data_IF_006840898299
#
_entry.id   IF_006840898299
#
_cell.length_a   1.000
_cell.length_b   1.000
_cell.length_c   1.000
_cell.angle_alpha   90.00
_cell.angle_beta   90.00
_cell.angle_gamma   90.00
#
_symmetry.space_group_name_H-M   'P 1'
#
loop_
_entity.id
_entity.type
_entity.pdbx_description
1 polymer ?
#
# COMPACT_ATOMS: atom_id res chain seq x y z
N UNK A 1 1.02 6.76 9.17
CA UNK A 1 2.21 5.96 10.44
C UNK A 1 3.48 6.55 9.98
N UNK A 2 5.05 6.78 10.88
CA UNK A 2 5.99 6.57 10.47
C UNK A 2 6.83 5.58 10.48
N UNK A 3 7.70 5.18 9.48
CA UNK A 3 7.98 3.67 8.95
C UNK A 3 9.08 4.07 9.92
N UNK A 4 9.04 2.81 10.88
CA UNK A 4 9.95 2.29 11.94
C UNK A 4 10.84 1.23 11.15
N UNK A 5 11.86 1.31 10.87
CA UNK A 5 13.16 0.51 10.67
C UNK A 5 13.35 -0.72 11.12
N UNK A 6 13.12 -0.09 12.60
CA UNK A 6 13.22 -1.48 14.02
C UNK A 6 11.93 -3.03 13.26
N UNK A 7 11.12 -2.47 12.37
CA UNK A 7 10.44 -3.48 12.45
C UNK A 7 10.21 -4.10 11.00
N UNK A 8 11.74 -4.35 10.25
CA UNK A 8 12.19 -4.67 9.29
C UNK A 8 12.92 -5.85 9.73
N UNK A 9 12.39 -7.13 9.18
CA UNK A 9 13.39 -8.10 9.51
C UNK A 9 15.19 -7.89 9.39
N UNK A 10 16.00 -8.75 10.10
CA UNK A 10 17.35 -8.48 10.22
C UNK A 10 17.88 -7.96 9.39
N UNK A 11 17.72 -9.24 8.25
CA UNK A 11 18.27 -9.34 6.99
C UNK A 11 18.24 -7.83 5.94
N UNK A 12 17.21 -7.43 5.93
CA UNK A 12 16.38 -5.98 5.00
C UNK A 12 16.67 -4.91 5.83
N UNK A 13 16.63 -4.62 6.91
CA UNK A 13 17.11 -4.02 8.22
C UNK A 13 19.29 -4.30 7.34
N UNK A 14 19.79 -4.60 7.62
CA UNK A 14 21.09 -4.68 7.50
C UNK A 14 21.17 -4.28 5.99
N UNK A 15 20.46 -4.46 4.87
CA UNK A 15 20.25 -4.11 3.55
C UNK A 15 20.16 -2.82 3.56
N UNK A 16 19.09 -2.06 3.88
CA UNK A 16 18.86 -1.09 4.42
C UNK A 16 19.81 0.16 4.25
N UNK A 17 20.59 -0.10 5.95
CA UNK A 17 21.69 0.19 6.72
C UNK A 17 23.02 0.47 5.11
N UNK A 18 23.33 -0.67 5.10
CA UNK A 18 24.32 -0.80 3.62
C UNK A 18 24.16 0.14 2.54
N UNK A 19 22.93 0.46 2.05
CA UNK A 19 22.55 1.27 1.24
C UNK A 19 22.84 2.49 1.43
N UNK A 20 22.29 2.80 2.48
CA UNK A 20 22.24 4.35 2.85
C UNK A 20 23.53 4.87 3.28
N UNK A 21 24.35 3.91 3.98
CA UNK A 21 25.86 4.48 3.98
C UNK A 21 26.25 4.41 2.52
N UNK A 22 26.20 3.75 1.72
CA UNK A 22 26.88 3.82 0.67
C UNK A 22 26.32 5.24 -0.08
N UNK A 23 25.07 5.71 -0.11
CA UNK A 23 24.61 6.72 -0.44
C UNK A 23 24.45 7.70 0.17
N UNK A 24 25.59 7.85 1.53
CA UNK A 24 25.81 9.11 2.13
C UNK A 24 23.99 9.73 2.63
N UNK A 25 22.99 8.72 2.99
CA UNK A 25 21.84 9.08 3.86
C UNK A 25 21.60 8.76 4.04
N UNK A 26 20.28 9.23 5.31
CA UNK A 26 20.04 9.05 6.68
C UNK A 26 19.17 8.26 6.13
N UNK A 27 19.19 6.82 7.42
CA UNK A 27 18.87 5.54 6.88
C UNK A 27 17.20 5.33 6.43
N UNK A 28 16.36 6.44 7.67
CA UNK A 28 15.14 7.07 7.36
C UNK A 28 14.47 7.42 6.32
N UNK A 29 15.38 8.33 5.84
CA UNK A 29 15.00 9.06 4.34
C UNK A 29 15.17 7.80 3.51
N UNK A 30 16.33 7.28 3.65
CA UNK A 30 16.62 5.99 2.87
C UNK A 30 15.29 5.02 2.49
N UNK A 31 14.80 4.73 3.76
CA UNK A 31 13.71 3.50 3.62
C UNK A 31 12.28 4.45 2.88
N UNK A 32 11.86 5.86 3.01
CA UNK A 32 11.59 6.19 2.40
C UNK A 32 11.48 6.27 1.64
N UNK A 33 12.81 6.66 0.41
CA UNK A 33 12.90 6.80 -0.66
C UNK A 33 12.99 5.36 -1.41
N UNK A 34 13.12 4.17 -0.72
CA UNK A 34 12.48 2.93 -0.82
C UNK A 34 11.06 2.92 -1.23
N UNK A 35 10.44 2.61 -0.27
CA UNK A 35 8.74 2.94 -0.15
C UNK A 35 8.59 3.51 -1.29
N UNK A 36 9.03 5.03 -1.67
CA UNK A 36 8.35 5.59 -2.86
C UNK A 36 9.04 5.11 -4.27
N UNK A 37 9.84 4.45 -4.46
CA UNK A 37 10.36 3.76 -5.94
C UNK A 37 9.32 2.63 -6.06
N UNK A 38 9.11 1.57 -4.81
CA UNK A 38 8.45 0.58 -4.87
C UNK A 38 7.09 1.06 -5.40
N UNK A 39 5.98 1.55 -4.70
CA UNK A 39 4.98 2.20 -5.42
C UNK A 39 4.83 2.66 -6.22
N UNK A 40 5.56 3.47 -7.10
CA UNK A 40 5.99 4.11 -8.39
C UNK A 40 5.96 2.23 -9.44
N UNK A 41 7.06 2.01 -9.17
CA UNK A 41 6.80 0.18 -9.61
C UNK A 41 6.07 -0.53 -9.71
N UNK A 42 4.82 -0.33 -8.73
CA UNK A 42 3.93 -1.33 -8.49
C UNK A 42 2.39 -0.38 -8.89
N UNK A 43 3.04 0.64 -9.09
CA UNK A 43 1.18 1.75 -9.66
C UNK A 43 0.50 0.86 -10.62
N UNK A 44 1.24 0.79 -11.65
CA UNK A 44 0.02 -0.06 -12.61
C UNK A 44 -0.76 -1.26 -12.03
N UNK A 45 0.01 -1.81 -11.75
CA UNK A 45 -0.67 -2.98 -11.20
C UNK A 45 -1.72 -2.45 -9.62
N UNK A 46 -1.50 -1.52 -8.91
CA UNK A 46 -2.41 -0.95 -8.04
C UNK A 46 -3.48 -0.32 -8.56
N UNK A 47 -3.31 0.45 -9.87
CA UNK A 47 -4.54 1.10 -10.27
C UNK A 47 -5.19 0.23 -11.37
N UNK A 48 -4.53 -0.75 -11.76
CA UNK A 48 -5.71 -1.43 -12.53
C UNK A 48 -6.29 -2.02 -11.97
N UNK A 49 -6.47 -2.91 -10.24
CA UNK A 49 -7.37 -3.13 -9.21
C UNK A 49 -8.02 -2.25 -9.32
N UNK A 50 -7.55 -0.67 -8.74
CA UNK A 50 -8.79 0.88 -8.22
C UNK A 50 -9.83 0.63 -9.89
N UNK A 51 -9.37 0.53 -10.85
CA UNK A 51 -10.17 0.41 -11.93
C UNK A 51 -11.39 -0.36 -12.00
N UNK A 52 -10.80 -1.94 -11.77
CA UNK A 52 -11.24 -2.58 -11.51
C UNK A 52 -12.96 -2.34 -10.48
N UNK A 53 -12.51 -2.47 -9.73
CA UNK A 53 -13.63 -2.42 -8.50
C UNK A 53 -14.21 -0.40 -8.46
N UNK A 54 -13.40 0.40 -9.06
CA UNK A 54 -14.46 1.43 -9.20
C UNK A 54 -15.68 1.49 -10.37
N UNK A 55 -15.34 0.22 -10.94
CA UNK A 55 -16.36 -0.10 -12.14
C UNK A 55 -17.23 -0.82 -12.11
N UNK A 56 -17.09 -1.68 -10.79
CA UNK A 56 -17.88 -2.21 -10.32
C UNK A 56 -18.78 -2.12 -9.41
N UNK A 57 -18.01 -0.69 -8.38
CA UNK A 57 -19.03 -0.11 -7.78
C UNK A 57 -19.97 1.20 -8.38
N UNK A 58 -19.62 1.66 -9.67
CA UNK A 58 -20.65 2.07 -10.69
C UNK A 58 -21.61 1.51 -10.83
N UNK A 59 -21.40 -0.01 -11.43
CA UNK A 59 -22.20 -0.84 -11.88
C UNK A 59 -23.16 -0.76 -11.20
N UNK A 60 -22.95 -1.27 -9.77
CA UNK A 60 -24.06 -2.05 -8.62
C UNK A 60 -24.98 -0.35 -7.86
N UNK A 61 -24.37 0.56 -7.53
CA UNK A 61 -24.50 1.63 -7.12
C UNK A 61 -25.21 2.91 -8.49
N UNK A 62 -24.95 2.50 -9.40
CA UNK A 62 -25.74 3.79 -10.78
C UNK A 62 -25.25 4.89 -10.70
N UNK A 63 -23.93 5.21 -9.75
CA UNK A 63 -23.53 6.64 -10.00
C UNK A 63 -21.90 6.24 -9.98
N UNK A 64 -21.26 7.32 -11.47
CA UNK A 64 -20.01 6.71 -11.79
C UNK A 64 -19.27 6.94 -10.56
N UNK A 65 -17.83 6.24 -10.71
CA UNK A 65 -17.03 6.37 -9.91
C UNK A 65 -16.04 5.60 -10.69
N UNK A 66 -14.81 6.73 -10.71
CA UNK A 66 -13.46 7.01 -11.36
C UNK A 66 -12.45 6.31 -10.06
N UNK A 67 -11.27 5.44 -11.07
CA UNK A 67 -10.37 5.07 -10.56
C UNK A 67 -9.55 6.29 -8.66
N UNK A 68 -9.60 7.10 -9.62
CA UNK A 68 -8.60 7.87 -8.18
C UNK A 68 -9.58 9.00 -7.30
N UNK A 69 -10.53 8.50 -7.80
CA UNK A 69 -12.15 8.68 -6.94
C UNK A 69 -11.67 7.48 -5.65
N UNK A 70 -12.15 6.64 -6.28
CA UNK A 70 -11.83 5.29 -4.83
C UNK A 70 -10.24 5.35 -4.20
N UNK A 71 -9.64 5.79 -4.85
CA UNK A 71 -8.05 5.76 -4.29
C UNK A 71 -8.15 6.87 -3.43
N UNK A 72 -9.03 8.09 -3.39
CA UNK A 72 -8.92 9.34 -2.64
C UNK A 72 -9.76 8.22 -1.26
N UNK A 73 -10.67 7.33 -1.69
CA UNK A 73 -11.86 7.29 -0.88
C UNK A 73 -11.43 5.97 0.22
N UNK A 74 -10.28 5.36 0.12
CA UNK A 74 -9.52 4.35 0.20
C UNK A 74 -9.42 4.94 1.49
N UNK A 75 -7.94 5.97 0.97
CA UNK A 75 -7.31 7.02 1.90
C UNK A 75 -7.73 7.43 2.95
N UNK A 76 -9.47 8.05 2.62
CA UNK A 76 -9.66 8.73 3.91
C UNK A 76 -10.61 8.01 4.30
N UNK A 77 -11.81 7.47 4.10
CA UNK A 77 -12.43 6.58 4.53
C UNK A 77 -12.10 4.75 4.09
N UNK A 78 -11.07 4.05 4.92
CA UNK A 78 -11.23 2.46 4.06
C UNK A 78 -12.25 1.98 4.48
N UNK A 79 -12.72 1.73 5.81
CA UNK A 79 -14.19 1.38 6.68
C UNK A 79 -15.20 1.66 5.33
N UNK A 80 -15.51 2.62 5.09
CA UNK A 80 -16.90 2.88 3.90
C UNK A 80 -16.48 2.14 2.89
N UNK A 81 -15.23 1.79 2.25
CA UNK A 81 -14.98 1.14 1.52
C UNK A 81 -14.93 -0.34 1.60
N UNK A 82 -14.76 -0.56 2.58
CA UNK A 82 -15.06 -2.15 2.99
C UNK A 82 -16.49 -2.88 3.38
N UNK A 83 -17.43 -1.61 3.85
CA UNK A 83 -18.75 -2.16 3.33
C UNK A 83 -19.25 -1.52 2.38
N UNK A 84 -18.79 -1.61 1.26
CA UNK A 84 -19.26 -0.98 -0.17
C UNK A 84 -18.67 -2.27 -0.89
N UNK A 85 -17.81 -3.02 -0.46
CA UNK A 85 -16.84 -4.23 -0.99
C UNK A 85 -16.99 -5.58 -0.05
N UNK A 86 -17.42 -5.85 0.46
CA UNK A 86 -17.23 -6.81 1.26
C UNK A 86 -17.09 -7.98 1.08
N UNK A 87 -17.00 -8.44 -0.39
CA UNK A 87 -16.60 -9.33 -0.66
C UNK A 87 -14.73 -9.45 -0.85
N UNK A 88 -14.76 -8.18 -1.39
CA UNK A 88 -13.29 -7.83 -1.26
C UNK A 88 -12.27 -8.38 0.38
N UNK A 89 -11.93 -9.59 0.02
CA UNK A 89 -11.05 -10.29 0.67
C UNK A 89 -9.84 -9.63 1.11
N UNK A 90 -9.18 -9.22 2.48
CA UNK A 90 -8.02 -8.56 2.67
C UNK A 90 -7.22 -10.35 2.47
N UNK A 91 -6.12 -10.05 2.43
CA UNK A 91 -4.81 -11.45 1.81
C UNK A 91 -4.53 -11.40 3.01
N UNK A 92 -4.29 -10.96 4.38
CA UNK A 92 -3.49 -10.70 5.50
C UNK A 92 -4.47 -10.89 6.27
N UNK A 93 -4.85 -11.92 7.21
CA UNK A 93 -5.48 -11.83 8.53
C UNK A 93 -4.59 -11.04 9.30
N UNK A 94 -5.21 -9.81 10.33
CA UNK A 94 -4.62 -9.53 11.31
C UNK A 94 -4.59 -10.13 12.42
N UNK A 95 -5.23 -11.69 12.63
CA UNK A 95 -4.82 -12.45 13.60
C UNK A 95 -3.89 -13.50 13.81
N UNK A 96 -3.03 -13.28 12.12
CA UNK A 96 -1.88 -14.15 11.67
C UNK A 96 -0.75 -13.52 11.98
N UNK A 97 0.19 -14.24 11.70
CA UNK A 97 1.81 -13.30 11.48
C UNK A 97 1.57 -12.75 10.51
N UNK A 98 2.37 -11.69 10.13
CA UNK A 98 2.69 -11.38 8.69
C UNK A 98 3.20 -11.98 8.01
N UNK A 99 3.58 -12.27 6.55
CA UNK A 99 4.23 -13.38 5.69
C UNK A 99 5.64 -12.90 5.59
N UNK A 100 5.98 -11.90 6.46
CA UNK A 100 6.95 -10.73 6.17
C UNK A 100 7.73 -11.06 7.59
N UNK A 101 6.98 -11.05 8.61
CA UNK A 101 7.12 -11.35 10.21
C UNK A 101 8.09 -12.45 10.83
#
# INVERSE_FOLDING_TARGET
MPIDPQTLPDYERDLLAALAYFLGRDPEAQARACLCMYLRQAEPRIMAQLRYYAHRLSAQTGKPMEAYDLLTMIAESPDEVSALLPDLGQVHDPNLPDVFS
#
